data_IF_217836851153
#
_entry.id   IF_217836851153
#
_cell.length_a   1.000
_cell.length_b   1.000
_cell.length_c   1.000
_cell.angle_alpha   90.00
_cell.angle_beta   90.00
_cell.angle_gamma   90.00
#
_symmetry.space_group_name_H-M   'P 1'
#
loop_
_entity.id
_entity.type
_entity.pdbx_description
1 polymer ?
#
# COMPACT_ATOMS: atom_id res chain seq x y z
N UNK A 1 -50.30 3.50 -44.03
CA UNK A 1 -51.29 3.33 -42.93
C UNK A 1 -51.94 3.92 -41.56
N UNK A 2 -52.84 5.12 -41.85
CA UNK A 2 -52.79 6.06 -40.95
C UNK A 2 -53.57 5.49 -39.21
N UNK A 3 -53.25 5.64 -38.57
CA UNK A 3 -53.84 5.93 -37.20
C UNK A 3 -53.00 6.36 -36.14
N UNK A 4 -53.95 7.49 -35.94
CA UNK A 4 -54.63 8.60 -35.17
C UNK A 4 -54.58 8.12 -33.34
N UNK A 5 -54.70 9.41 -32.71
CA UNK A 5 -54.52 9.49 -31.45
C UNK A 5 -55.66 9.27 -31.42
N UNK A 6 -56.27 9.55 -29.40
CA UNK A 6 -56.82 10.76 -28.86
C UNK A 6 -56.17 10.90 -27.88
N UNK A 7 -55.99 12.53 -27.82
CA UNK A 7 -56.13 13.18 -26.28
C UNK A 7 -57.32 12.82 -25.35
N UNK A 8 -56.51 12.99 -23.68
CA UNK A 8 -57.67 12.97 -22.79
C UNK A 8 -57.22 14.57 -22.40
N UNK A 9 -58.35 15.53 -22.18
CA UNK A 9 -58.05 16.32 -21.26
C UNK A 9 -58.70 15.78 -19.89
N UNK A 10 -58.12 16.24 -19.10
CA UNK A 10 -58.48 16.56 -17.62
C UNK A 10 -57.94 17.63 -16.46
N UNK A 11 -59.11 18.49 -16.12
CA UNK A 11 -58.94 19.83 -15.93
C UNK A 11 -58.04 20.10 -14.44
N UNK A 12 -58.07 20.98 -14.50
CA UNK A 12 -57.84 21.75 -13.26
C UNK A 12 -58.63 22.35 -12.06
N UNK A 13 -58.08 22.10 -11.20
CA UNK A 13 -58.79 22.53 -10.28
C UNK A 13 -58.09 23.39 -8.71
N UNK A 14 -58.29 24.61 -9.05
CA UNK A 14 -57.67 25.72 -8.66
C UNK A 14 -58.26 25.67 -6.65
N UNK A 15 -57.49 25.08 -5.61
CA UNK A 15 -58.34 25.23 -4.37
C UNK A 15 -57.17 26.49 -3.96
N UNK A 16 -57.36 27.59 -3.41
CA UNK A 16 -57.00 28.95 -2.65
C UNK A 16 -57.13 28.38 -1.55
N UNK A 17 -55.91 28.97 -0.36
CA UNK A 17 -56.16 28.49 0.86
C UNK A 17 -55.39 29.99 1.24
N UNK A 18 -55.89 30.33 2.42
CA UNK A 18 -55.48 31.73 3.06
C UNK A 18 -53.88 32.11 3.88
N UNK A 19 -53.38 32.87 3.43
CA UNK A 19 -51.86 33.33 3.83
C UNK A 19 -52.40 33.70 5.32
N UNK A 20 -51.61 32.91 6.44
CA UNK A 20 -51.30 32.99 7.63
C UNK A 20 -50.18 33.39 7.74
N UNK A 21 -50.16 34.85 8.21
CA UNK A 21 -48.61 35.59 8.43
C UNK A 21 -48.09 34.85 10.04
N UNK A 22 -47.00 34.36 9.99
CA UNK A 22 -46.49 34.12 10.92
C UNK A 22 -45.02 35.16 11.16
N UNK A 23 -45.10 35.54 11.97
CA UNK A 23 -43.43 36.33 12.43
C UNK A 23 -42.59 35.95 12.34
N UNK A 24 -41.23 36.31 11.55
CA UNK A 24 -40.38 36.38 11.58
C UNK A 24 -39.38 36.00 12.99
N UNK A 25 -38.89 34.69 13.19
CA UNK A 25 -38.01 34.44 14.09
C UNK A 25 -36.20 33.86 13.27
N UNK A 26 -35.47 34.70 12.82
CA UNK A 26 -34.84 34.75 12.04
C UNK A 26 -33.71 33.27 13.19
N UNK A 27 -33.41 32.28 12.81
CA UNK A 27 -32.98 31.08 13.26
C UNK A 27 -31.39 31.59 13.46
N UNK A 28 -31.16 31.75 14.88
CA UNK A 28 -29.75 32.25 14.82
C UNK A 28 -28.55 30.97 14.45
N UNK A 29 -27.66 31.65 13.71
CA UNK A 29 -26.21 30.69 13.29
C UNK A 29 -26.18 29.70 14.07
N UNK A 30 -26.39 28.22 13.99
CA UNK A 30 -26.36 27.31 14.98
C UNK A 30 -24.91 27.01 14.00
N UNK A 31 -23.84 27.42 15.35
CA UNK A 31 -22.86 27.18 15.23
C UNK A 31 -22.57 25.48 14.74
N UNK A 32 -21.77 25.42 13.33
CA UNK A 32 -21.62 24.35 12.28
C UNK A 32 -20.57 23.83 13.42
N UNK A 33 -20.44 23.46 14.78
CA UNK A 33 -19.69 22.50 15.31
C UNK A 33 -19.39 21.51 14.47
N UNK A 34 -17.75 21.53 14.19
CA UNK A 34 -16.95 20.66 13.63
C UNK A 34 -17.34 19.25 13.49
N UNK A 35 -17.70 18.47 12.38
CA UNK A 35 -17.86 16.78 12.83
C UNK A 35 -17.01 16.69 13.34
N UNK A 36 -17.25 15.45 14.23
CA UNK A 36 -16.19 15.48 14.94
C UNK A 36 -15.43 13.98 14.35
N UNK A 37 -14.18 14.90 14.23
CA UNK A 37 -13.20 13.61 13.24
C UNK A 37 -12.69 12.61 13.96
N UNK A 38 -13.04 11.63 13.56
CA UNK A 38 -13.09 10.58 14.36
C UNK A 38 -11.67 10.39 14.75
N UNK A 39 -11.46 10.24 15.88
CA UNK A 39 -10.60 9.85 16.55
C UNK A 39 -9.50 8.83 15.92
N UNK A 40 -8.03 9.41 15.42
CA UNK A 40 -7.17 8.58 14.88
C UNK A 40 -7.14 6.77 15.47
N UNK A 41 -8.19 6.09 15.13
CA UNK A 41 -8.03 4.64 15.30
C UNK A 41 -7.22 4.06 15.22
N UNK A 42 -6.18 3.73 15.90
CA UNK A 42 -4.95 3.11 15.48
C UNK A 42 -5.24 1.73 15.88
N UNK A 43 -5.61 0.97 14.49
CA UNK A 43 -5.96 -0.25 14.42
C UNK A 43 -4.88 -1.07 15.10
N UNK A 44 -4.48 -1.78 15.95
CA UNK A 44 -4.16 -2.66 16.63
C UNK A 44 -3.70 -3.78 16.11
N UNK A 45 -3.42 -4.21 15.05
CA UNK A 45 -3.45 -5.36 14.24
C UNK A 45 -2.45 -5.91 13.89
N UNK A 46 -1.83 -7.23 13.85
CA UNK A 46 -0.22 -7.51 13.22
C UNK A 46 -0.82 -8.74 12.26
N UNK A 47 -0.22 -8.99 11.16
CA UNK A 47 -0.25 -10.20 10.53
C UNK A 47 1.11 -11.06 11.33
N UNK A 48 0.83 -12.49 11.39
CA UNK A 48 2.18 -13.04 12.20
C UNK A 48 2.34 -13.06 10.64
N UNK A 49 3.88 -13.13 10.58
CA UNK A 49 4.93 -12.73 9.23
C UNK A 49 6.09 -13.52 9.60
N UNK A 50 6.50 -14.21 8.23
CA UNK A 50 7.63 -15.06 8.32
C UNK A 50 8.16 -14.93 6.89
N UNK A 51 9.56 -15.43 7.19
CA UNK A 51 10.44 -14.80 5.29
C UNK A 51 11.72 -15.23 5.26
N UNK A 52 11.81 -15.77 4.50
CA UNK A 52 13.24 -16.25 3.45
C UNK A 52 14.57 -15.14 4.06
N UNK A 53 15.50 -15.66 3.98
CA UNK A 53 16.79 -14.94 3.84
C UNK A 53 16.77 -14.48 2.35
N UNK A 54 16.80 -13.47 1.81
CA UNK A 54 16.94 -12.67 0.41
C UNK A 54 18.28 -13.78 -0.50
N UNK A 55 17.90 -14.23 -1.57
CA UNK A 55 18.81 -14.92 -2.69
C UNK A 55 18.36 -14.57 -4.01
N UNK A 56 19.63 -14.86 -5.17
CA UNK A 56 19.46 -14.47 -6.22
C UNK A 56 19.41 -15.18 -7.11
N UNK A 57 18.71 -14.78 -8.56
CA UNK A 57 18.39 -15.95 -9.89
C UNK A 57 18.98 -14.71 -10.81
N UNK A 58 19.65 -15.45 -12.06
CA UNK A 58 20.10 -14.95 -13.17
C UNK A 58 18.95 -15.42 -14.01
N UNK A 59 18.91 -14.25 -14.93
CA UNK A 59 17.39 -14.78 -16.34
C UNK A 59 18.51 -14.15 -17.51
N UNK A 60 18.82 -15.18 -18.48
CA UNK A 60 19.44 -15.28 -19.64
C UNK A 60 17.88 -13.97 -20.11
N UNK A 61 18.44 -13.34 -21.29
CA UNK A 61 17.69 -12.41 -22.25
C UNK A 61 17.83 -13.36 -23.35
N UNK A 62 16.68 -12.91 -24.73
CA UNK A 62 16.55 -13.18 -25.69
C UNK A 62 17.95 -12.63 -26.30
N UNK A 63 18.52 -11.66 -26.03
CA UNK A 63 20.05 -10.98 -26.57
C UNK A 63 20.72 -11.56 -25.88
N UNK A 64 21.01 -12.97 -25.26
CA UNK A 64 22.27 -12.91 -24.80
C UNK A 64 22.58 -12.34 -23.44
N UNK A 65 22.06 -11.38 -22.74
CA UNK A 65 22.54 -10.66 -21.74
C UNK A 65 21.78 -11.38 -20.50
N UNK A 66 22.40 -10.80 -19.49
CA UNK A 66 22.38 -11.65 -18.56
C UNK A 66 21.60 -10.69 -17.17
N UNK A 67 20.28 -10.83 -17.16
CA UNK A 67 19.66 -9.57 -15.86
C UNK A 67 19.45 -11.10 -14.51
N UNK A 68 20.38 -9.82 -13.42
CA UNK A 68 20.03 -10.39 -11.86
C UNK A 68 19.14 -9.84 -11.26
N UNK A 69 18.44 -10.73 -10.42
CA UNK A 69 17.31 -10.37 -9.55
C UNK A 69 17.72 -11.12 -7.91
N UNK A 70 17.52 -9.94 -7.07
CA UNK A 70 17.27 -10.35 -5.61
C UNK A 70 15.55 -10.61 -5.87
N UNK A 71 15.38 -12.22 -4.95
CA UNK A 71 14.29 -12.52 -4.48
C UNK A 71 14.08 -12.72 -2.77
N UNK A 72 13.02 -12.45 -2.24
CA UNK A 72 12.66 -12.93 -0.87
C UNK A 72 11.45 -13.70 -0.62
N UNK A 73 11.19 -14.83 -0.35
CA UNK A 73 10.00 -15.13 -0.22
C UNK A 73 9.22 -14.86 1.05
N UNK A 74 7.85 -14.47 1.06
CA UNK A 74 7.41 -14.12 2.13
C UNK A 74 5.88 -15.05 2.64
N UNK A 75 5.61 -14.97 4.36
CA UNK A 75 3.81 -15.54 4.37
C UNK A 75 3.61 -14.62 5.58
N UNK A 76 2.50 -14.55 5.35
CA UNK A 76 1.58 -13.43 6.02
C UNK A 76 0.23 -14.45 6.62
N UNK A 77 -0.24 -14.74 7.50
CA UNK A 77 -0.70 -15.23 8.18
C UNK A 77 -2.23 -14.49 9.37
N UNK A 78 -3.43 -14.12 9.12
CA UNK A 78 -4.07 -13.57 10.41
C UNK A 78 -4.50 -14.39 11.31
N UNK A 79 -3.96 -13.97 12.25
CA UNK A 79 -4.77 -14.29 13.84
C UNK A 79 -5.67 -13.43 14.50
N UNK A 80 -6.15 -12.43 13.80
CA UNK A 80 -7.13 -11.66 14.44
C UNK A 80 -8.48 -12.61 14.55
N UNK A 81 -9.36 -11.73 15.56
CA UNK A 81 -10.53 -12.06 14.51
C UNK A 81 -11.37 -11.63 13.45
N UNK A 82 -10.90 -10.69 13.06
CA UNK A 82 -11.58 -9.98 12.09
C UNK A 82 -10.65 -10.69 11.14
N UNK A 83 -11.40 -10.18 9.70
CA UNK A 83 -10.86 -10.33 8.03
C UNK A 83 -9.83 -9.40 8.43
N UNK A 84 -8.40 -9.27 7.34
CA UNK A 84 -8.16 -8.15 7.41
C UNK A 84 -7.46 -7.93 6.17
N UNK A 85 -7.56 -6.21 5.69
CA UNK A 85 -6.71 -6.35 4.16
C UNK A 85 -5.46 -6.49 3.90
N UNK A 86 -4.56 -6.87 2.89
CA UNK A 86 -3.34 -7.40 3.08
C UNK A 86 -2.85 -6.56 2.01
N UNK A 87 -2.11 -5.22 2.04
CA UNK A 87 -0.85 -4.33 0.84
C UNK A 87 -0.29 -4.25 1.02
N UNK A 88 1.13 -5.50 0.68
CA UNK A 88 2.50 -5.17 1.04
C UNK A 88 2.95 -4.10 0.03
N UNK A 89 3.78 -3.46 1.25
CA UNK A 89 4.85 -2.37 0.70
C UNK A 89 6.26 -2.82 0.96
N UNK A 90 6.82 -3.18 0.15
CA UNK A 90 8.22 -3.65 0.23
C UNK A 90 9.10 -3.23 -0.64
N UNK A 91 10.00 -2.52 0.13
CA UNK A 91 11.35 -1.93 0.00
C UNK A 91 12.98 -2.20 0.11
N UNK A 92 13.60 -2.03 -0.80
CA UNK A 92 14.77 -2.44 -0.33
C UNK A 92 15.31 -0.89 -0.47
N UNK A 93 16.26 -0.53 0.33
CA UNK A 93 17.58 0.28 0.47
C UNK A 93 18.89 -0.17 0.82
N UNK A 94 19.57 0.24 0.01
CA UNK A 94 21.41 -0.28 -0.38
C UNK A 94 21.77 0.69 0.72
N UNK A 95 23.21 0.54 0.83
CA UNK A 95 24.19 1.62 1.81
C UNK A 95 24.83 2.38 0.68
N UNK A 96 24.56 2.34 -0.48
CA UNK A 96 25.06 2.89 -1.55
C UNK A 96 24.02 4.07 -1.77
N UNK A 97 22.64 4.21 -1.40
CA UNK A 97 21.31 4.71 -1.40
C UNK A 97 20.73 4.75 -2.28
N UNK A 98 20.48 3.40 -2.78
CA UNK A 98 19.40 3.04 -3.99
C UNK A 98 18.49 2.61 -2.93
N UNK A 99 17.28 2.67 -3.30
CA UNK A 99 15.83 2.57 -2.81
C UNK A 99 14.95 2.07 -4.55
N UNK A 100 14.73 0.44 -3.95
CA UNK A 100 14.12 -0.35 -4.82
C UNK A 100 12.92 -0.57 -4.28
N UNK A 101 11.45 -0.44 -5.31
CA UNK A 101 9.95 -1.30 -4.54
C UNK A 101 9.93 -2.37 -5.37
N UNK A 102 10.09 -3.21 -4.42
CA UNK A 102 9.73 -4.69 -4.87
C UNK A 102 8.35 -5.08 -5.84
N UNK A 103 9.04 -5.99 -6.94
CA UNK A 103 7.86 -6.04 -8.17
C UNK A 103 8.04 -5.08 -8.85
N UNK A 104 8.46 -3.86 -8.36
CA UNK A 104 8.16 -2.54 -9.79
C UNK A 104 9.13 -2.56 -10.71
N UNK A 105 8.21 -2.60 -12.10
CA UNK A 105 9.01 -2.86 -12.95
C UNK A 105 9.68 -4.56 -13.38
N UNK A 106 9.45 -5.43 -12.66
CA UNK A 106 9.89 -6.92 -12.88
C UNK A 106 9.13 -7.44 -13.72
N UNK A 107 9.43 -8.02 -14.77
CA UNK A 107 8.63 -9.33 -15.86
C UNK A 107 8.27 -10.30 -14.98
N UNK A 108 6.87 -10.50 -15.41
CA UNK A 108 6.51 -11.91 -14.67
C UNK A 108 7.05 -12.84 -15.39
N UNK A 109 8.00 -13.21 -16.29
CA UNK A 109 8.89 -14.41 -16.41
C UNK A 109 9.77 -14.78 -15.35
N UNK A 110 10.22 -13.65 -14.16
CA UNK A 110 10.93 -13.48 -13.84
C UNK A 110 10.28 -14.10 -12.31
N UNK A 111 9.19 -14.05 -12.35
CA UNK A 111 8.03 -14.44 -11.40
C UNK A 111 8.21 -15.96 -10.88
N UNK A 112 7.88 -16.45 -12.62
CA UNK A 112 8.06 -17.97 -12.82
C UNK A 112 9.30 -18.63 -12.81
N UNK A 113 9.88 -18.11 -12.89
CA UNK A 113 11.02 -18.70 -13.12
C UNK A 113 11.91 -18.60 -11.14
N UNK A 114 11.32 -17.83 -10.62
CA UNK A 114 11.50 -17.97 -9.15
C UNK A 114 10.54 -18.99 -8.62
N UNK A 115 9.31 -19.01 -8.96
CA UNK A 115 8.41 -20.03 -8.51
C UNK A 115 8.83 -21.41 -9.23
N UNK A 116 9.28 -21.49 -10.12
CA UNK A 116 10.18 -23.09 -10.81
C UNK A 116 11.45 -23.41 -10.06
N UNK A 117 12.03 -22.17 -9.26
CA UNK A 117 13.43 -22.71 -8.51
C UNK A 117 13.00 -22.78 -7.38
N UNK A 118 12.29 -22.41 -6.84
CA UNK A 118 12.16 -22.87 -5.73
C UNK A 118 10.66 -24.25 -5.14
N UNK A 119 10.55 -24.96 -6.61
CA UNK A 119 9.56 -26.20 -6.40
C UNK A 119 8.30 -25.87 -5.65
N UNK A 120 7.93 -24.37 -5.82
CA UNK A 120 6.58 -23.92 -4.78
C UNK A 120 5.06 -23.58 -5.93
N UNK A 121 4.30 -24.44 -6.47
CA UNK A 121 3.50 -24.25 -7.63
C UNK A 121 2.52 -22.99 -7.01
N UNK A 122 2.21 -23.07 -5.70
CA UNK A 122 0.91 -22.44 -4.86
C UNK A 122 1.26 -21.35 -4.56
N UNK A 123 2.45 -20.80 -4.59
CA UNK A 123 3.42 -19.36 -4.69
C UNK A 123 2.29 -18.41 -5.75
N UNK A 124 1.84 -17.17 -4.78
CA UNK A 124 1.09 -16.57 -5.18
C UNK A 124 1.62 -15.54 -5.99
N UNK A 125 1.57 -14.99 -6.83
CA UNK A 125 1.98 -13.84 -7.77
C UNK A 125 2.20 -12.67 -6.97
N UNK A 126 3.04 -11.59 -7.20
CA UNK A 126 2.75 -9.97 -6.22
C UNK A 126 1.75 -9.75 -6.75
N UNK A 127 0.88 -9.67 -8.14
CA UNK A 127 -0.38 -8.94 -8.42
C UNK A 127 -1.77 -9.96 -7.49
N UNK A 128 -1.72 -11.11 -7.31
CA UNK A 128 -2.57 -11.78 -6.55
C UNK A 128 -2.63 -11.71 -4.82
N UNK A 129 -1.83 -11.23 -4.78
CA UNK A 129 -1.13 -11.37 -3.42
C UNK A 129 -1.87 -10.67 -2.30
N UNK A 130 -2.22 -9.05 -2.75
CA UNK A 130 -2.99 -8.34 -2.33
C UNK A 130 -4.50 -8.44 -2.11
N UNK A 131 -5.35 -7.78 -1.38
CA UNK A 131 -6.36 -8.43 -0.40
C UNK A 131 -7.08 -8.80 0.95
N UNK A 132 -7.77 -9.58 0.86
CA UNK A 132 -8.93 -9.77 2.30
C UNK A 132 -8.21 -11.02 2.84
N UNK A 133 -7.14 -11.34 4.07
CA UNK A 133 -6.50 -12.61 4.96
C UNK A 133 -7.70 -12.80 5.66
N UNK A 134 -8.50 -14.31 5.13
CA UNK A 134 -9.51 -14.56 6.84
C UNK A 134 -8.19 -14.74 7.79
N UNK A 135 -8.99 -15.56 8.85
CA UNK A 135 -8.23 -15.68 10.22
C UNK A 135 -7.75 -17.22 9.75
N UNK A 136 -6.92 -17.54 10.47
CA UNK A 136 -6.24 -18.93 10.68
C UNK A 136 -4.96 -19.19 9.39
N UNK A 137 -4.49 -20.55 9.75
CA UNK A 137 -3.24 -20.91 8.59
C UNK A 137 -3.85 -21.21 7.22
N UNK A 138 -5.26 -21.73 6.83
CA UNK A 138 -5.52 -22.10 5.59
C UNK A 138 -5.72 -21.47 4.96
N UNK A 139 -5.54 -19.84 5.32
CA UNK A 139 -5.40 -18.45 4.53
C UNK A 139 -4.87 -17.88 4.44
N UNK A 140 -3.57 -18.77 4.77
CA UNK A 140 -2.15 -17.74 5.08
C UNK A 140 -2.04 -17.22 2.91
N UNK A 141 -0.93 -16.67 3.34
CA UNK A 141 -0.70 -15.66 1.55
C UNK A 141 1.16 -15.79 1.64
N UNK A 142 1.36 -16.75 0.66
CA UNK A 142 3.02 -16.74 0.83
C UNK A 142 3.13 -16.07 -1.15
N UNK A 143 3.96 -15.14 -0.75
CA UNK A 143 4.74 -14.84 -2.42
C UNK A 143 6.24 -14.56 -2.11
N UNK A 144 6.45 -13.39 -2.94
CA UNK A 144 7.58 -13.39 -3.39
C UNK A 144 7.66 -11.81 -3.82
N UNK A 145 8.77 -11.00 -2.55
CA UNK A 145 9.18 -9.98 -2.99
C UNK A 145 10.43 -10.03 -4.43
N UNK A 146 10.63 -9.21 -5.05
CA UNK A 146 12.03 -9.58 -6.12
C UNK A 146 12.16 -8.06 -6.47
N UNK A 147 13.88 -7.89 -6.71
CA UNK A 147 14.05 -6.81 -7.27
C UNK A 147 15.15 -6.95 -8.17
N UNK A 148 15.40 -6.35 -9.56
CA UNK A 148 15.99 -5.48 -9.84
C UNK A 148 17.48 -5.07 -9.56
N UNK A 149 18.56 -5.49 -9.42
CA UNK A 149 19.89 -5.08 -8.85
C UNK A 149 20.56 -4.42 -9.84
N UNK A 150 20.93 -3.08 -9.55
CA UNK A 150 21.99 -2.58 -10.39
C UNK A 150 23.21 -2.50 -10.73
N UNK A 151 23.49 -2.74 -8.91
CA UNK A 151 24.80 -2.69 -8.31
C UNK A 151 25.30 -4.05 -7.78
N UNK A 152 26.46 -4.60 -7.88
CA UNK A 152 27.10 -5.63 -7.31
C UNK A 152 27.76 -5.14 -6.11
N UNK A 153 27.85 -3.46 -6.02
CA UNK A 153 29.01 -3.34 -4.69
C UNK A 153 28.32 -2.68 -3.91
N UNK A 154 27.14 -3.67 -3.14
CA UNK A 154 26.28 -3.22 -1.96
C UNK A 154 26.49 -4.05 -0.97
N UNK A 155 27.41 -3.85 -0.12
CA UNK A 155 27.93 -4.34 1.70
C UNK A 155 26.82 -4.80 2.27
N UNK A 156 25.81 -3.93 2.16
CA UNK A 156 24.62 -4.22 3.30
C UNK A 156 23.44 -3.48 2.58
N UNK A 157 22.48 -3.66 3.33
CA UNK A 157 20.89 -3.68 2.68
C UNK A 157 19.90 -3.30 3.78
N UNK A 158 18.49 -2.72 3.53
CA UNK A 158 17.73 -2.92 4.70
C UNK A 158 16.19 -3.43 3.82
N UNK A 159 15.63 -4.46 4.30
CA UNK A 159 14.49 -4.58 3.78
C UNK A 159 13.32 -3.89 4.35
N UNK A 160 12.59 -2.71 3.79
CA UNK A 160 11.19 -2.84 4.67
C UNK A 160 9.90 -3.05 4.30
N UNK A 161 9.21 -4.12 5.13
CA UNK A 161 8.34 -4.92 4.89
C UNK A 161 6.86 -3.87 5.55
N UNK A 162 6.03 -2.97 4.94
CA UNK A 162 4.97 -2.08 5.64
C UNK A 162 3.53 -3.23 4.73
N UNK A 163 3.08 -3.04 5.75
CA UNK A 163 1.03 -3.72 5.22
C UNK A 163 1.24 -5.10 6.24
N UNK A 164 1.84 -5.09 6.71
CA UNK A 164 1.65 -6.15 8.02
C UNK A 164 1.15 -5.71 9.60
N UNK A 165 0.90 -4.65 9.96
CA UNK A 165 0.59 -3.93 10.97
C UNK A 165 -0.31 -2.81 10.47
N UNK A 166 -1.37 -2.63 11.66
CA UNK A 166 -2.19 -1.72 11.21
C UNK A 166 -2.21 -0.56 12.36
N UNK A 167 -0.80 -0.38 12.93
CA UNK A 167 -0.25 0.97 13.95
C UNK A 167 0.41 2.18 13.01
N UNK A 168 0.10 3.03 13.10
CA UNK A 168 0.05 3.95 12.64
C UNK A 168 0.41 5.31 13.75
N UNK A 169 0.78 6.41 13.26
CA UNK A 169 1.59 7.35 14.15
C UNK A 169 1.05 8.66 13.28
N UNK A 170 0.49 9.67 13.51
CA UNK A 170 0.17 10.95 12.71
C UNK A 170 1.70 11.78 13.48
N UNK A 171 2.30 12.55 12.74
CA UNK A 171 3.34 13.42 12.97
C UNK A 171 2.75 14.92 13.22
N UNK A 172 2.94 15.30 14.43
CA UNK A 172 2.37 16.87 14.99
C UNK A 172 3.36 18.11 14.88
N UNK A 173 3.38 19.36 14.61
CA UNK A 173 4.35 20.24 14.93
C UNK A 173 4.18 20.20 16.34
N UNK A 174 5.34 20.28 17.20
CA UNK A 174 5.97 20.53 18.20
C UNK A 174 5.07 21.72 18.94
N UNK A 175 5.50 22.46 18.51
CA UNK A 175 4.89 24.18 18.54
C UNK A 175 3.52 24.37 18.46
N UNK A 176 2.71 23.86 17.87
CA UNK A 176 1.48 24.01 17.39
C UNK A 176 0.16 22.60 18.33
N UNK A 177 0.91 21.59 17.92
CA UNK A 177 0.19 20.47 18.15
C UNK A 177 -0.85 20.02 17.14
N UNK A 178 -0.61 20.90 16.06
CA UNK A 178 -1.55 20.81 14.98
C UNK A 178 -1.06 19.37 13.95
N UNK A 179 -1.36 18.50 13.17
CA UNK A 179 -1.28 17.26 12.30
C UNK A 179 -0.40 18.16 11.49
N UNK A 180 0.64 17.61 10.88
CA UNK A 180 1.75 18.00 9.45
C UNK A 180 0.71 17.59 8.26
N UNK A 181 0.63 18.42 7.50
CA UNK A 181 -0.09 18.08 6.07
C UNK A 181 0.94 18.07 5.52
N UNK A 182 0.51 16.85 4.85
CA UNK A 182 1.87 16.46 3.48
C UNK A 182 0.66 16.45 1.93
N UNK A 183 0.75 17.16 1.34
CA UNK A 183 0.26 16.55 -0.43
C UNK A 183 -0.19 15.11 -0.67
N UNK A 184 -1.35 14.82 -0.88
CA UNK A 184 -1.57 13.06 -1.53
C UNK A 184 -0.83 13.31 -3.23
N UNK A 185 0.25 12.36 -3.00
CA UNK A 185 0.85 12.60 -4.48
C UNK A 185 0.26 11.16 -5.59
N UNK A 186 -0.05 11.37 -6.72
CA UNK A 186 -0.49 9.98 -7.32
C UNK A 186 0.36 9.48 -7.86
N UNK A 187 0.30 8.29 -7.70
CA UNK A 187 1.17 7.00 -7.95
C UNK A 187 1.96 6.37 -9.18
N UNK A 188 1.25 7.35 -10.14
CA UNK A 188 1.27 6.55 -11.42
C UNK A 188 2.33 8.38 -12.05
N UNK A 189 2.43 9.68 -11.81
CA UNK A 189 2.79 10.87 -12.69
C UNK A 189 3.64 10.78 -11.18
N UNK A 190 3.70 11.00 -10.12
CA UNK A 190 4.54 11.20 -8.81
C UNK A 190 4.05 12.52 -8.89
N UNK A 191 2.78 13.70 -9.16
CA UNK A 191 2.79 14.70 -8.99
C UNK A 191 1.90 14.77 -7.81
N UNK A 192 1.75 15.86 -7.12
CA UNK A 192 0.27 16.34 -6.05
C UNK A 192 -0.83 16.31 -6.73
N UNK A 193 -2.04 15.13 -6.54
CA UNK A 193 -2.86 14.91 -6.47
C UNK A 193 -3.96 16.55 -6.26
N UNK A 194 -5.03 17.51 -6.90
CA UNK A 194 -5.29 18.37 -7.21
C UNK A 194 -6.84 18.19 -7.06
N UNK A 195 -7.59 18.46 -6.33
CA UNK A 195 -8.59 19.04 -6.18
C UNK A 195 -9.90 19.92 -7.19
N UNK A 196 -11.18 19.40 -7.11
CA UNK A 196 -11.88 20.23 -7.77
C UNK A 196 -11.49 22.13 -8.20
N UNK A 197 -11.11 22.44 -6.94
CA UNK A 197 -10.94 23.85 -6.96
C UNK A 197 -9.36 24.01 -7.87
N UNK A 198 -8.50 23.19 -7.60
CA UNK A 198 -7.51 23.18 -8.79
C UNK A 198 -6.39 22.81 -7.29
N UNK A 199 -6.10 23.05 -6.42
CA UNK A 199 -5.54 22.86 -5.05
C UNK A 199 -5.51 21.48 -5.01
N UNK A 200 -3.61 21.19 -4.07
CA UNK A 200 -3.03 20.01 -4.30
C UNK A 200 -4.43 19.38 -2.69
N UNK A 201 -4.72 18.69 -3.09
CA UNK A 201 -5.14 17.80 -1.93
C UNK A 201 -4.25 17.08 -0.82
N UNK A 202 -4.49 17.57 0.52
CA UNK A 202 -4.02 17.80 2.11
C UNK A 202 -4.24 16.38 2.67
N UNK A 203 -3.51 15.49 3.74
CA UNK A 203 -3.51 14.68 4.31
C UNK A 203 -2.66 14.64 5.09
N UNK A 204 -2.72 14.28 6.69
CA UNK A 204 -1.78 14.26 7.33
C UNK A 204 -0.49 13.47 7.17
N UNK A 205 0.59 13.76 7.84
CA UNK A 205 1.67 12.80 7.56
C UNK A 205 1.64 11.81 8.17
N UNK A 206 1.12 10.88 7.99
CA UNK A 206 1.24 9.45 9.10
C UNK A 206 2.36 8.67 9.01
N UNK A 207 3.30 8.06 10.04
CA UNK A 207 3.86 7.19 9.88
C UNK A 207 3.49 5.38 10.10
N UNK A 208 3.79 4.52 9.34
CA UNK A 208 3.35 3.29 9.39
C UNK A 208 4.37 2.34 10.37
N UNK A 209 3.93 1.97 11.20
CA UNK A 209 4.58 0.73 12.15
C UNK A 209 5.10 -0.47 10.54
N UNK A 210 6.49 -0.71 10.78
CA UNK A 210 6.99 -1.08 9.05
C UNK A 210 8.40 -2.06 9.64
N UNK A 211 8.38 -3.79 9.18
CA UNK A 211 9.09 -4.61 10.08
C UNK A 211 10.74 -3.78 8.81
N UNK A 212 11.58 -3.69 9.57
CA UNK A 212 13.28 -3.30 8.92
C UNK A 212 14.07 -4.64 9.44
N UNK A 213 14.21 -5.60 8.22
CA UNK A 213 15.22 -6.24 8.15
C UNK A 213 16.28 -6.11 7.70
N UNK A 214 17.59 -6.03 8.40
CA UNK A 214 18.96 -5.35 8.00
C UNK A 214 19.90 -6.87 7.36
N UNK A 215 20.28 -6.81 6.23
CA UNK A 215 21.18 -7.91 5.81
C UNK A 215 22.46 -7.02 5.32
N UNK A 216 23.53 -8.17 5.49
CA UNK A 216 25.42 -7.81 5.32
C UNK A 216 25.55 -8.90 3.41
N UNK A 217 26.21 -8.66 3.13
CA UNK A 217 27.10 -9.40 2.08
C UNK A 217 28.02 -9.37 2.25
N UNK A 218 28.60 -10.38 3.19
CA UNK A 218 30.17 -10.27 3.28
C UNK A 218 30.97 -10.70 1.88
N UNK A 219 32.15 -10.45 1.84
CA UNK A 219 32.86 -10.14 0.76
C UNK A 219 32.90 -9.37 -0.09
N UNK A 220 34.26 -9.55 -1.23
CA UNK A 220 34.62 -8.71 -2.38
C UNK A 220 33.80 -8.77 -3.62
N UNK A 221 33.47 -7.75 -4.04
CA UNK A 221 32.62 -7.92 -5.21
C UNK A 221 33.01 -9.27 -6.53
N UNK A 222 34.41 -9.35 -6.31
CA UNK A 222 35.15 -10.55 -7.24
C UNK A 222 34.43 -12.02 -6.43
N UNK A 223 34.63 -12.13 -5.15
CA UNK A 223 34.44 -13.23 -4.41
C UNK A 223 32.98 -14.03 -4.38
N UNK A 224 31.42 -12.57 -4.78
CA UNK A 224 30.21 -12.57 -5.08
C UNK A 224 29.63 -13.90 -5.88
N UNK A 225 30.45 -14.62 -5.98
CA UNK A 225 29.79 -16.01 -7.14
C UNK A 225 28.72 -16.86 -6.22
N UNK A 226 28.60 -16.37 -4.75
CA UNK A 226 27.79 -17.04 -3.94
C UNK A 226 27.75 -16.00 -2.72
N UNK A 227 27.08 -14.59 -2.96
CA UNK A 227 26.74 -13.98 -1.86
C UNK A 227 26.12 -14.43 -0.56
N UNK A 228 26.76 -14.85 0.29
CA UNK A 228 26.28 -15.42 1.63
C UNK A 228 25.65 -14.29 2.34
N UNK A 229 24.43 -13.71 2.01
CA UNK A 229 23.83 -13.04 2.75
C UNK A 229 23.45 -13.58 4.35
N UNK A 230 23.43 -12.68 5.10
CA UNK A 230 23.24 -12.87 6.55
C UNK A 230 22.73 -11.92 7.56
N UNK A 231 21.50 -12.22 8.08
CA UNK A 231 20.82 -11.22 8.96
C UNK A 231 21.82 -10.69 10.15
N UNK A 232 21.50 -9.34 9.75
CA UNK A 232 22.09 -8.60 10.83
C UNK A 232 21.43 -8.29 12.31
N UNK A 233 20.25 -7.07 11.89
CA UNK A 233 19.24 -7.09 12.48
C UNK A 233 17.98 -7.05 12.00
N UNK A 234 16.89 -7.74 12.88
CA UNK A 234 15.08 -7.39 12.80
C UNK A 234 14.58 -6.34 13.99
N UNK A 235 13.70 -5.58 13.15
CA UNK A 235 13.18 -4.80 14.23
C UNK A 235 12.22 -4.04 13.47
N UNK A 236 11.46 -3.23 13.73
CA UNK A 236 9.73 -2.77 13.76
C UNK A 236 10.47 -1.21 13.93
N UNK A 237 10.07 -0.38 12.99
CA UNK A 237 10.49 1.15 12.86
C UNK A 237 8.78 1.59 12.27
N UNK A 238 9.06 3.16 12.82
CA UNK A 238 7.24 3.90 12.39
C UNK A 238 8.68 4.54 10.93
N UNK A 239 8.15 4.60 9.76
CA UNK A 239 8.12 5.09 8.79
C UNK A 239 6.85 5.94 7.72
#
# INVERSE_FOLDING_TARGET
>A
MTRLFPAMLCAAALFAAPALAQDGETPENGDQSAVPQPDAVTHDWAFAFEHSTPDTIAIENPDGSTDWYWYMTYKVTNHNEDELFFDPRIVIQSDNGDIVTANLGVPSTVFNEVRKLLEQPLLMSPVEVPGRVFKGENYARESVAIWKVSNEDIDQFKVFFGGIYGETKTITDPNTGEPIMVPVIDALTGEPKKGADGKAIMQPLELHRTRMIHYTTPGTTESRQDPSIKLKEEKDVLR
#
